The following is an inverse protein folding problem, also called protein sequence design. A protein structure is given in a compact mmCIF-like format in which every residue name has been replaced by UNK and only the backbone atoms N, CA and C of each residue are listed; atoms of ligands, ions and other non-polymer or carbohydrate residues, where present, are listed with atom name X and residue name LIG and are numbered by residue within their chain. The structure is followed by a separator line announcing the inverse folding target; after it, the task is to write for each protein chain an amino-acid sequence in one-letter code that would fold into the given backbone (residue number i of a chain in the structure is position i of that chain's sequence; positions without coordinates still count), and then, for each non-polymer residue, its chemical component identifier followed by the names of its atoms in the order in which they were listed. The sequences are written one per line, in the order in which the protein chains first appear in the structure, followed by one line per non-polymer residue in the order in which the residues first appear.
data_IF_377191423533
#
_entry.id   IF_377191423533
#
_cell.length_a   1.000
_cell.length_b   1.000
_cell.length_c   1.000
_cell.angle_alpha   90.00
_cell.angle_beta   90.00
_cell.angle_gamma   90.00
#
_symmetry.space_group_name_H-M   'P 1'
#
loop_
_entity.id
_entity.type
_entity.pdbx_description
1 polymer ?
#
# COMPACT_ATOMS: atom_id res chain seq x y z
N UNK A 1 15.04 -25.49 1.24
CA UNK A 1 14.86 -26.28 0.76
C UNK A 1 15.96 -26.76 -0.15
N UNK A 2 16.49 -25.36 -1.03
CA UNK A 2 17.09 -25.51 -2.02
C UNK A 2 19.13 -26.73 -1.20
N UNK A 3 19.52 -26.02 -0.06
CA UNK A 3 20.56 -26.86 0.52
C UNK A 3 20.48 -28.16 1.08
N UNK A 4 19.26 -28.54 1.52
CA UNK A 4 18.68 -29.73 1.48
C UNK A 4 18.82 -30.67 0.12
N UNK A 5 18.36 -30.31 -0.82
CA UNK A 5 18.34 -30.74 -1.89
C UNK A 5 19.86 -30.90 -2.88
N UNK A 6 20.34 -30.06 -2.68
CA UNK A 6 21.77 -30.08 -3.19
C UNK A 6 22.71 -31.27 -2.73
N UNK A 7 22.54 -31.79 -1.15
CA UNK A 7 22.97 -32.80 -0.61
C UNK A 7 22.44 -34.06 -1.21
N UNK A 8 21.15 -34.60 -1.65
CA UNK A 8 20.77 -35.61 -1.95
C UNK A 8 20.82 -36.07 -3.66
N UNK A 9 20.62 -35.06 -3.96
CA UNK A 9 20.33 -35.12 -5.81
C UNK A 9 21.68 -34.87 -6.68
N UNK A 10 22.60 -35.52 -7.27
CA UNK A 10 23.47 -34.89 -7.82
C UNK A 10 23.45 -34.48 -9.19
N UNK A 11 22.40 -34.11 -9.83
CA UNK A 11 21.81 -33.27 -10.96
C UNK A 11 20.39 -32.04 -9.75
N UNK A 12 21.07 -31.05 -9.64
CA UNK A 12 20.16 -30.21 -8.95
C UNK A 12 20.68 -29.04 -9.59
N UNK A 13 19.17 -28.09 -10.01
CA UNK A 13 19.10 -26.64 -10.06
C UNK A 13 17.90 -25.48 -9.38
N UNK A 14 18.40 -24.20 -9.47
CA UNK A 14 17.37 -23.81 -9.31
C UNK A 14 17.36 -22.53 -10.03
N UNK A 15 15.63 -21.96 -10.19
CA UNK A 15 15.34 -21.13 -11.43
C UNK A 15 14.90 -20.28 -10.54
N UNK A 16 15.15 -19.08 -10.34
CA UNK A 16 14.72 -17.74 -9.22
C UNK A 16 14.92 -16.55 -10.52
N UNK A 17 14.46 -15.25 -9.94
CA UNK A 17 14.91 -13.77 -10.55
C UNK A 17 16.18 -13.76 -10.25
N UNK A 18 16.62 -14.05 -9.73
CA UNK A 18 18.64 -13.45 -9.72
C UNK A 18 19.54 -14.99 -10.77
N UNK A 19 18.58 -15.99 -11.15
CA UNK A 19 19.41 -16.78 -11.70
C UNK A 19 19.60 -16.38 -13.17
N UNK A 20 21.33 -16.53 -13.33
CA UNK A 20 21.68 -15.82 -15.15
C UNK A 20 21.13 -16.98 -16.07
N UNK A 21 21.54 -16.60 -17.13
CA UNK A 21 21.48 -17.42 -18.20
C UNK A 21 19.77 -18.81 -18.31
N UNK A 22 18.90 -17.70 -17.79
CA UNK A 22 17.38 -18.72 -17.55
C UNK A 22 16.95 -19.74 -18.45
N UNK A 23 17.23 -19.38 -19.85
CA UNK A 23 16.81 -20.05 -20.86
C UNK A 23 17.39 -21.43 -20.97
N UNK A 24 18.74 -21.89 -20.80
CA UNK A 24 19.54 -23.15 -20.62
C UNK A 24 19.28 -23.63 -18.89
N UNK A 25 18.63 -22.70 -18.26
CA UNK A 25 18.33 -23.58 -17.03
C UNK A 25 16.87 -24.24 -17.05
N UNK A 26 16.13 -23.76 -18.08
CA UNK A 26 14.70 -23.90 -18.68
C UNK A 26 14.84 -24.95 -19.24
N UNK A 27 15.21 -24.78 -20.24
CA UNK A 27 16.17 -25.86 -21.51
C UNK A 27 16.27 -27.74 -20.45
N UNK A 28 17.39 -27.52 -19.70
CA UNK A 28 18.20 -28.47 -18.76
C UNK A 28 16.74 -28.99 -17.93
N UNK A 29 15.80 -28.36 -17.34
CA UNK A 29 15.09 -28.92 -16.21
C UNK A 29 13.85 -29.86 -16.61
N UNK A 30 13.66 -29.91 -18.38
CA UNK A 30 13.17 -31.46 -18.77
C UNK A 30 14.22 -32.36 -19.03
N UNK A 31 15.25 -32.44 -18.69
CA UNK A 31 16.69 -33.56 -19.02
C UNK A 31 16.20 -34.84 -18.12
N UNK A 32 16.46 -35.88 -18.52
CA UNK A 32 16.09 -36.91 -17.34
C UNK A 32 17.24 -37.15 -16.03
N UNK A 33 17.08 -37.35 -14.58
CA UNK A 33 17.80 -37.46 -14.22
C UNK A 33 17.70 -35.69 -13.40
N UNK A 34 17.44 -34.69 -13.88
CA UNK A 34 17.54 -33.41 -13.18
C UNK A 34 16.07 -33.15 -12.48
N UNK A 35 17.12 -32.28 -11.18
CA UNK A 35 16.01 -31.89 -10.43
C UNK A 35 16.09 -30.34 -10.31
N UNK A 36 14.93 -29.69 -10.53
CA UNK A 36 14.55 -28.38 -10.55
C UNK A 36 13.57 -27.53 -10.08
N UNK A 37 14.20 -26.84 -8.74
CA UNK A 37 13.58 -25.40 -8.28
C UNK A 37 12.97 -24.60 -8.96
N UNK A 38 11.64 -24.24 -9.19
CA UNK A 38 11.04 -23.47 -10.02
C UNK A 38 10.54 -22.31 -9.20
N UNK A 39 10.86 -20.89 -9.04
CA UNK A 39 9.95 -19.98 -7.99
C UNK A 39 8.75 -19.79 -9.27
N UNK A 40 7.90 -19.65 -8.41
CA UNK A 40 6.31 -18.99 -8.73
C UNK A 40 6.07 -18.17 -9.86
N UNK A 41 7.40 -16.92 -9.97
CA UNK A 41 7.30 -16.24 -11.08
C UNK A 41 7.17 -16.56 -12.23
N UNK A 42 8.30 -17.62 -12.14
CA UNK A 42 8.83 -18.68 -13.97
C UNK A 42 7.54 -19.24 -14.08
N UNK A 43 6.63 -19.97 -13.32
CA UNK A 43 5.38 -21.19 -13.94
C UNK A 43 4.28 -20.08 -14.90
N UNK A 44 4.53 -18.76 -15.27
CA UNK A 44 4.35 -18.07 -16.12
C UNK A 44 5.19 -17.49 -16.91
N UNK A 45 4.47 -17.83 -18.25
CA UNK A 45 5.56 -17.41 -19.87
C UNK A 45 6.93 -17.90 -19.89
N UNK A 46 7.18 -19.10 -19.27
CA UNK A 46 8.43 -19.96 -18.98
C UNK A 46 7.94 -21.35 -20.09
N UNK A 47 8.23 -21.61 -20.82
CA UNK A 47 8.39 -22.66 -21.52
C UNK A 47 9.23 -24.14 -21.58
N UNK A 48 8.85 -25.00 -21.32
CA UNK A 48 9.52 -25.68 -20.75
C UNK A 48 9.06 -27.63 -21.50
N UNK A 49 9.66 -27.41 -22.98
CA UNK A 49 9.56 -28.14 -23.80
C UNK A 49 10.16 -29.51 -23.37
N UNK A 50 9.51 -30.52 -23.58
CA UNK A 50 10.71 -31.94 -23.14
C UNK A 50 11.43 -32.41 -24.60
N UNK A 51 12.72 -32.67 -25.14
CA UNK A 51 13.00 -33.22 -26.21
C UNK A 51 14.15 -34.28 -25.83
N UNK A 52 14.01 -34.65 -24.63
CA UNK A 52 14.65 -35.83 -23.88
C UNK A 52 14.16 -37.11 -24.21
N UNK A 53 14.57 -37.87 -25.30
CA UNK A 53 14.11 -39.62 -25.55
C UNK A 53 13.60 -39.83 -24.24
N UNK A 54 14.64 -40.19 -23.27
CA UNK A 54 14.57 -41.07 -22.41
C UNK A 54 13.46 -40.21 -21.08
N UNK A 55 13.16 -39.39 -20.96
CA UNK A 55 12.31 -38.54 -20.20
C UNK A 55 10.57 -38.98 -21.07
N UNK A 56 10.43 -38.94 -22.30
CA UNK A 56 9.28 -38.66 -23.20
C UNK A 56 9.39 -40.49 -22.72
N UNK A 57 9.90 -41.21 -22.54
CA UNK A 57 9.62 -42.72 -22.80
C UNK A 57 9.51 -43.17 -21.49
N UNK A 58 9.55 -42.49 -20.49
CA UNK A 58 9.46 -43.07 -18.90
C UNK A 58 7.94 -42.23 -18.68
N UNK A 59 6.91 -41.40 -19.65
CA UNK A 59 6.19 -40.71 -19.29
C UNK A 59 5.76 -38.96 -18.89
N UNK A 60 7.15 -38.39 -19.45
CA UNK A 60 7.51 -37.19 -19.61
C UNK A 60 7.80 -36.60 -18.30
N UNK A 61 7.97 -34.95 -18.21
CA UNK A 61 8.38 -34.07 -17.23
C UNK A 61 7.11 -34.16 -15.96
N UNK A 62 7.81 -34.69 -14.68
CA UNK A 62 6.46 -34.30 -13.83
C UNK A 62 6.65 -33.23 -12.64
N UNK A 63 5.79 -32.38 -12.70
CA UNK A 63 5.67 -31.48 -11.84
C UNK A 63 5.08 -31.72 -10.47
N UNK A 64 5.72 -31.01 -9.14
CA UNK A 64 5.30 -31.30 -8.06
C UNK A 64 5.19 -29.90 -7.81
N UNK A 65 3.84 -29.13 -7.35
CA UNK A 65 3.19 -27.95 -7.30
C UNK A 65 3.49 -27.63 -5.25
N UNK A 66 4.06 -26.96 -4.62
CA UNK A 66 4.26 -27.07 -3.74
C UNK A 66 3.15 -25.62 -3.05
N UNK A 67 2.39 -25.24 -3.50
CA UNK A 67 1.57 -24.15 -2.90
C UNK A 67 0.26 -24.25 -3.64
N UNK A 68 -0.86 -23.80 -2.89
CA UNK A 68 -2.38 -23.68 -3.46
C UNK A 68 -2.45 -22.38 -4.76
N UNK A 69 -2.53 -22.62 -6.20
CA UNK A 69 -2.68 -21.77 -7.16
C UNK A 69 -3.89 -20.32 -6.30
N UNK A 70 -3.57 -19.13 -6.83
CA UNK A 70 -4.40 -18.61 -6.82
C UNK A 70 -5.63 -18.45 -7.47
N UNK A 71 -5.88 -18.70 -8.54
CA UNK A 71 -7.18 -18.95 -9.68
C UNK A 71 -6.56 -20.40 -9.88
N UNK A 72 -7.83 -21.04 -10.71
CA UNK A 72 -8.12 -21.83 -11.89
C UNK A 72 -7.19 -22.28 -12.60
N UNK A 73 -6.99 -21.10 -13.76
CA UNK A 73 -6.09 -20.68 -14.42
C UNK A 73 -4.84 -20.43 -14.40
N UNK A 74 -4.17 -20.38 -13.56
CA UNK A 74 -2.92 -20.57 -12.85
C UNK A 74 -2.61 -21.92 -12.53
N UNK A 75 -3.28 -23.14 -12.11
CA UNK A 75 -3.12 -24.35 -11.76
C UNK A 75 -3.22 -24.65 -13.51
N UNK A 76 -4.33 -24.71 -14.32
CA UNK A 76 -4.22 -25.39 -15.79
C UNK A 76 -2.71 -24.75 -16.36
N UNK A 77 -2.24 -23.45 -16.22
CA UNK A 77 -1.09 -22.80 -16.93
C UNK A 77 -0.20 -23.98 -16.30
N UNK A 78 0.19 -24.20 -14.85
CA UNK A 78 1.48 -24.79 -14.93
C UNK A 78 1.22 -26.35 -15.02
N UNK A 79 0.02 -27.77 -15.25
CA UNK A 79 -0.65 -28.51 -15.42
C UNK A 79 0.19 -28.33 -17.05
N UNK A 80 -0.08 -27.36 -18.18
CA UNK A 80 -0.13 -27.54 -19.49
C UNK A 80 1.72 -27.41 -19.64
N UNK A 81 2.87 -26.87 -18.82
CA UNK A 81 3.85 -27.22 -18.77
C UNK A 81 4.38 -28.28 -18.82
N UNK A 82 3.85 -29.24 -18.17
CA UNK A 82 4.42 -31.15 -18.35
C UNK A 82 3.81 -31.64 -19.85
N UNK A 83 2.89 -31.58 -20.22
CA UNK A 83 2.20 -32.30 -21.31
C UNK A 83 1.83 -31.79 -22.30
N UNK A 84 2.76 -30.87 -23.13
CA UNK A 84 2.13 -30.28 -24.03
C UNK A 84 2.21 -31.23 -25.65
N UNK A 85 1.29 -30.76 -26.18
CA UNK A 85 0.88 -31.16 -27.47
C UNK A 85 0.40 -32.62 -27.58
N UNK A 86 0.32 -33.25 -26.26
CA UNK A 86 -0.52 -34.50 -25.96
C UNK A 86 1.08 -35.02 -26.04
N UNK A 87 1.60 -34.43 -25.48
CA UNK A 87 3.79 -35.37 -24.76
C UNK A 87 2.88 -35.83 -23.01
N UNK A 88 3.67 -37.38 -23.38
CA UNK A 88 3.16 -37.58 -21.80
C UNK A 88 3.85 -36.61 -20.54
N UNK A 89 2.86 -36.53 -19.67
CA UNK A 89 3.21 -35.80 -18.16
C UNK A 89 2.45 -35.67 -17.27
N UNK A 90 3.03 -35.42 -16.09
CA UNK A 90 2.40 -35.69 -14.85
C UNK A 90 2.30 -34.28 -13.78
N UNK A 91 1.44 -34.04 -12.76
CA UNK A 91 1.25 -33.35 -12.10
C UNK A 91 0.90 -33.77 -10.51
N UNK A 92 1.83 -33.67 -9.54
CA UNK A 92 1.55 -33.85 -7.91
C UNK A 92 0.97 -32.33 -7.37
N UNK A 93 0.49 -32.30 -6.62
CA UNK A 93 0.05 -31.33 -5.54
C UNK A 93 0.60 -31.79 -4.14
N UNK A 94 1.34 -30.84 -3.62
CA UNK A 94 2.11 -31.29 -2.22
C UNK A 94 2.03 -30.10 -1.14
N UNK A 95 0.76 -29.72 -0.48
CA UNK A 95 0.69 -28.61 0.31
C UNK A 95 0.98 -29.17 2.01
N UNK A 96 1.53 -27.43 2.27
CA UNK A 96 2.01 -27.57 3.54
C UNK A 96 0.67 -27.16 4.62
N UNK A 97 0.07 -27.96 5.77
CA UNK A 97 -0.98 -27.32 6.14
C UNK A 97 -1.40 -26.26 7.27
N UNK A 98 0.45 -25.78 7.30
CA UNK A 98 -0.07 -24.48 8.24
C UNK A 98 -0.03 -23.40 6.57
N UNK A 99 0.40 -23.72 5.50
CA UNK A 99 0.20 -22.52 4.43
C UNK A 99 -1.73 -22.29 4.04
N UNK A 100 -1.91 -23.77 4.34
CA UNK A 100 -3.30 -23.52 4.19
C UNK A 100 -4.27 -22.84 5.61
N UNK A 101 -3.73 -23.24 6.37
CA UNK A 101 -4.23 -22.16 7.41
C UNK A 101 -4.17 -20.99 7.55
N UNK A 102 -2.82 -20.47 7.34
CA UNK A 102 -3.21 -18.77 6.91
C UNK A 102 -3.67 -18.38 5.74
N UNK A 103 -3.97 -19.29 4.53
CA UNK A 103 -4.94 -19.11 3.25
C UNK A 103 -6.75 -19.12 4.21
N UNK A 104 -6.39 -19.00 5.19
CA UNK A 104 -7.99 -18.74 6.15
C UNK A 104 -8.70 -20.64 5.98
N UNK A 105 -8.40 -21.35 5.86
CA UNK A 105 -8.92 -22.60 5.69
C UNK A 105 -8.80 -23.24 7.22
N UNK A 106 -9.78 -24.11 7.51
CA UNK A 106 -9.83 -24.45 9.52
C UNK A 106 -9.09 -25.91 8.73
N UNK A 107 -8.75 -26.20 10.01
CA UNK A 107 -7.86 -27.29 9.83
C UNK A 107 -8.87 -28.82 10.01
N UNK A 108 -9.68 -28.86 10.64
CA UNK A 108 -11.23 -29.86 10.80
C UNK A 108 -11.20 -30.03 9.66
N UNK A 109 -11.62 -29.13 8.69
CA UNK A 109 -12.26 -29.26 7.56
C UNK A 109 -11.42 -29.88 6.91
N UNK A 110 -10.22 -30.04 6.74
CA UNK A 110 -9.31 -30.67 5.82
C UNK A 110 -8.83 -31.88 6.64
N UNK A 111 -9.12 -32.42 7.35
CA UNK A 111 -9.17 -33.73 7.88
C UNK A 111 -10.00 -34.53 7.64
N UNK A 112 -11.48 -34.26 7.92
CA UNK A 112 -12.56 -34.45 7.40
C UNK A 112 -13.34 -34.86 6.20
N UNK A 113 -12.35 -34.24 5.27
CA UNK A 113 -12.98 -34.19 3.61
C UNK A 113 -11.44 -35.36 2.85
N UNK A 114 -10.84 -35.57 3.41
CA UNK A 114 -9.44 -36.23 2.59
C UNK A 114 -9.66 -36.52 1.24
N UNK A 115 -10.94 -37.33 1.50
CA UNK A 115 -11.22 -38.15 -0.18
C UNK A 115 -11.40 -36.90 -1.39
N UNK A 116 -12.40 -35.42 -0.95
CA UNK A 116 -12.59 -34.73 -1.71
C UNK A 116 -11.67 -33.33 -1.56
N UNK A 117 -10.82 -33.52 -0.44
CA UNK A 117 -10.11 -32.14 -0.28
C UNK A 117 -9.47 -31.35 -1.72
N UNK A 118 -9.23 -32.17 -2.71
CA UNK A 118 -9.09 -30.40 -4.06
C UNK A 118 -10.22 -30.09 -4.44
N UNK A 119 -11.41 -30.82 -4.45
CA UNK A 119 -12.76 -30.72 -4.84
C UNK A 119 -13.07 -29.28 -3.86
N UNK A 120 -12.83 -29.51 -2.53
CA UNK A 120 -13.27 -28.48 -1.74
C UNK A 120 -11.76 -26.97 -1.80
N UNK A 121 -10.69 -27.75 -1.74
CA UNK A 121 -9.68 -25.96 -2.12
C UNK A 121 -10.00 -25.32 -3.24
N UNK A 122 -10.24 -26.00 -4.10
CA UNK A 122 -10.55 -25.09 -5.30
C UNK A 122 -11.80 -24.46 -5.10
N UNK A 123 -13.12 -25.48 -4.47
CA UNK A 123 -14.09 -24.37 -4.45
C UNK A 123 -14.23 -23.34 -3.09
N UNK A 124 -13.40 -23.40 -2.18
CA UNK A 124 -13.09 -22.00 -1.18
C UNK A 124 -12.07 -21.37 -1.77
N UNK A 125 -11.48 -21.51 -2.14
CA UNK A 125 -10.44 -20.58 -3.43
C UNK A 125 -11.31 -19.50 -4.11
N UNK A 126 -12.25 -20.20 -4.83
CA UNK A 126 -13.01 -19.99 -5.78
C UNK A 126 -13.99 -18.28 -5.40
N UNK A 127 -14.82 -19.16 -4.16
CA UNK A 127 -15.43 -18.53 -3.10
C UNK A 127 -14.72 -16.97 -2.93
N UNK A 128 -13.24 -17.60 -1.93
CA UNK A 128 -12.75 -16.17 -1.44
C UNK A 128 -12.03 -14.89 -2.56
N UNK A 129 -12.07 -15.76 -3.75
CA UNK A 129 -11.60 -14.68 -4.89
C UNK A 129 -12.84 -13.87 -5.37
N UNK A 130 -13.88 -14.48 -5.43
CA UNK A 130 -15.60 -13.99 -5.79
C UNK A 130 -15.44 -12.99 -4.66
N UNK A 131 -15.38 -13.43 -3.20
CA UNK A 131 -15.16 -12.42 -2.17
C UNK A 131 -14.90 -11.01 -2.55
N UNK A 132 -13.79 -11.27 -2.54
CA UNK A 132 -12.43 -10.43 -2.84
C UNK A 132 -12.66 -9.49 -4.04
N UNK A 133 -13.44 -10.08 -5.10
CA UNK A 133 -13.70 -9.32 -5.99
C UNK A 133 -14.96 -8.19 -6.04
N UNK A 134 -16.09 -9.06 -5.28
CA UNK A 134 -16.84 -8.18 -4.55
C UNK A 134 -16.31 -6.70 -3.83
N UNK A 135 -15.63 -6.55 -3.16
CA UNK A 135 -15.26 -6.23 -2.42
C UNK A 135 -14.40 -4.95 -2.87
N UNK A 136 -13.71 -5.30 -3.85
CA UNK A 136 -13.16 -4.51 -4.63
C UNK A 136 -13.62 -3.53 -5.71
N UNK A 137 -14.94 -4.45 -6.00
CA UNK A 137 -16.14 -3.53 -7.22
C UNK A 137 -16.47 -2.46 -6.34
N UNK A 138 -17.45 -3.01 -5.07
CA UNK A 138 -18.09 -1.75 -3.90
C UNK A 138 -16.84 -0.86 -3.94
N UNK A 139 -15.69 -1.01 -3.29
CA UNK A 139 -14.82 0.13 -3.22
C UNK A 139 -14.39 1.09 -4.13
N UNK A 140 -14.36 0.21 -5.60
CA UNK A 140 -14.70 1.27 -6.44
C UNK A 140 -15.61 2.60 -6.84
N UNK A 141 -16.92 1.88 -6.24
CA UNK A 141 -17.98 2.63 -6.48
C UNK A 141 -18.19 3.39 -5.83
N UNK A 142 -17.71 2.94 -3.99
CA UNK A 142 -17.64 4.20 -3.08
C UNK A 142 -16.98 5.23 -4.05
N UNK A 143 -15.49 5.05 -4.02
CA UNK A 143 -14.39 5.67 -4.58
C UNK A 143 -14.93 6.63 -5.88
N UNK A 144 -15.55 6.03 -7.02
CA UNK A 144 -15.25 6.79 -7.75
C UNK A 144 -16.04 8.45 -8.34
N UNK A 145 -17.10 8.63 -7.19
CA UNK A 145 -17.05 9.78 -7.24
C UNK A 145 -16.55 11.14 -6.50
N UNK A 146 -15.58 10.08 -5.13
CA UNK A 146 -14.27 11.51 -5.12
C UNK A 146 -12.86 11.41 -6.08
N UNK A 147 -13.02 10.11 -6.60
CA UNK A 147 -12.01 9.86 -7.48
C UNK A 147 -12.09 11.64 -8.89
N UNK A 148 -13.51 11.49 -9.08
CA UNK A 148 -13.80 12.38 -10.23
C UNK A 148 -14.14 13.74 -9.64
N UNK A 149 -14.42 14.47 -8.49
CA UNK A 149 -14.55 15.48 -7.65
C UNK A 149 -12.85 16.12 -7.32
N UNK A 150 -11.72 15.02 -7.34
CA UNK A 150 -10.39 14.96 -6.94
C UNK A 150 -10.03 14.98 -8.30
N UNK A 151 -10.26 15.03 -9.42
CA UNK A 151 -9.85 14.80 -10.79
C UNK A 151 -10.07 16.36 -11.12
N UNK A 152 -11.35 16.85 -10.85
CA UNK A 152 -12.04 18.42 -11.64
C UNK A 152 -11.02 19.43 -10.56
N UNK A 153 -10.40 19.21 -9.36
CA UNK A 153 -9.70 19.54 -8.62
C UNK A 153 -8.37 20.44 -9.09
N UNK A 154 -7.96 18.93 -9.27
CA UNK A 154 -6.39 19.25 -10.14
C UNK A 154 -6.61 19.34 -11.43
N UNK A 155 -7.87 19.31 -12.34
CA UNK A 155 -7.17 20.10 -13.83
C UNK A 155 -7.46 21.83 -12.92
N UNK A 156 -8.20 22.18 -12.32
CA UNK A 156 -8.45 23.49 -12.14
C UNK A 156 -7.25 24.21 -11.31
N UNK A 157 -6.24 23.28 -10.30
CA UNK A 157 -5.20 24.33 -9.82
C UNK A 157 -3.88 23.99 -10.88
N UNK A 158 -3.99 22.68 -11.91
CA UNK A 158 -3.34 23.06 -12.75
C UNK A 158 -3.27 24.18 -13.93
N UNK A 159 -4.32 24.34 -14.40
CA UNK A 159 -4.57 24.90 -15.51
C UNK A 159 -5.71 27.28 -14.50
N UNK A 160 -4.52 26.93 -13.12
CA UNK A 160 -4.63 28.23 -12.40
C UNK A 160 -5.14 29.68 -13.40
N UNK A 161 -5.96 30.09 -12.96
CA UNK A 161 -6.59 32.00 -12.98
C UNK A 161 -6.95 32.54 -12.24
N UNK A 162 -6.73 33.75 -11.98
CA UNK A 162 -7.13 34.62 -10.77
C UNK A 162 -9.22 34.36 -10.98
N UNK A 163 -9.81 34.14 -11.99
CA UNK A 163 -11.31 33.98 -11.90
C UNK A 163 -11.83 32.83 -11.20
N UNK A 164 -10.33 31.78 -11.12
CA UNK A 164 -11.06 30.24 -10.52
C UNK A 164 -10.56 30.13 -9.30
N UNK A 165 -10.50 31.00 -8.31
CA UNK A 165 -10.30 30.69 -6.60
C UNK A 165 -11.63 30.77 -6.39
N UNK A 166 -12.55 31.10 -6.47
CA UNK A 166 -14.12 31.13 -6.02
C UNK A 166 -14.18 29.33 -6.59
N UNK A 167 -13.98 29.02 -7.54
CA UNK A 167 -14.33 27.55 -8.22
C UNK A 167 -13.59 26.55 -7.26
N UNK A 168 -12.35 27.01 -7.09
CA UNK A 168 -11.12 26.15 -6.57
C UNK A 168 -11.33 26.49 -4.90
N UNK A 169 -11.58 27.12 -4.08
CA UNK A 169 -12.37 27.18 -3.18
C UNK A 169 -13.64 26.35 -2.50
N UNK A 170 -14.68 25.96 -3.82
CA UNK A 170 -15.57 25.59 -3.42
C UNK A 170 -15.62 24.00 -3.46
N UNK A 171 -14.50 23.64 -4.83
CA UNK A 171 -14.15 22.27 -4.66
C UNK A 171 -13.19 21.85 -3.87
N UNK A 172 -13.17 22.24 -2.59
CA UNK A 172 -12.02 22.05 -1.71
C UNK A 172 -13.05 22.12 -0.41
N UNK A 173 -13.94 22.78 -0.36
CA UNK A 173 -15.15 23.07 0.63
C UNK A 173 -15.98 21.43 0.68
N UNK A 174 -16.26 21.79 -0.86
CA UNK A 174 -17.18 19.73 -1.10
C UNK A 174 -16.50 18.62 -1.04
N UNK A 175 -15.04 18.92 -0.98
CA UNK A 175 -14.26 17.43 -0.51
C UNK A 175 -14.19 17.42 0.58
N UNK A 176 -13.84 18.97 1.32
CA UNK A 176 -13.64 18.71 3.10
C UNK A 176 -14.61 18.18 3.82
N UNK A 177 -16.21 19.09 3.45
CA UNK A 177 -17.35 18.68 3.89
C UNK A 177 -18.09 17.06 3.89
N UNK A 178 -17.69 16.25 2.90
CA UNK A 178 -17.68 14.96 2.60
C UNK A 178 -17.20 14.04 4.01
N UNK A 179 -15.53 14.63 4.71
CA UNK A 179 -15.23 13.77 5.25
C UNK A 179 -15.03 14.74 6.92
N UNK A 180 -15.64 15.44 6.96
CA UNK A 180 -16.41 16.41 8.34
C UNK A 180 -17.07 15.69 8.85
N UNK A 181 -17.12 14.55 9.33
CA UNK A 181 -18.44 13.69 10.10
C UNK A 181 -19.33 14.65 10.54
N UNK A 182 -20.94 14.39 10.84
CA UNK A 182 -22.32 14.96 11.23
C UNK A 182 -22.21 15.33 12.44
N UNK A 183 -20.68 15.76 12.99
CA UNK A 183 -20.81 16.29 14.73
C UNK A 183 -21.50 17.56 14.75
N UNK A 184 -22.21 17.98 15.02
CA UNK A 184 -23.03 18.48 14.79
C UNK A 184 -23.38 19.61 16.09
N UNK A 185 -21.82 19.30 16.84
CA UNK A 185 -21.31 20.49 18.25
C UNK A 185 -19.72 20.64 17.52
N UNK A 186 -19.85 22.02 17.39
CA UNK A 186 -18.46 22.57 17.40
C UNK A 186 -17.84 22.23 18.76
N UNK A 187 -17.00 21.32 18.62
CA UNK A 187 -15.74 20.96 19.81
C UNK A 187 -15.12 21.98 19.73
N UNK A 188 -14.22 22.11 21.24
CA UNK A 188 -13.41 23.70 21.33
C UNK A 188 -12.05 22.30 20.98
N UNK A 189 -11.72 23.63 20.34
CA UNK A 189 -10.47 22.86 19.70
C UNK A 189 -8.93 23.41 20.36
N UNK A 190 -7.88 22.60 20.91
CA UNK A 190 -6.58 23.06 20.94
C UNK A 190 -5.41 23.17 19.93
N UNK A 191 -5.65 24.63 19.38
CA UNK A 191 -4.86 24.46 18.34
C UNK A 191 -3.11 24.83 18.27
N UNK A 192 -2.42 24.29 17.93
CA UNK A 192 -0.86 24.48 17.55
C UNK A 192 -0.63 25.01 16.60
N UNK A 193 0.07 26.27 16.85
CA UNK A 193 0.60 27.12 15.43
C UNK A 193 2.20 26.60 15.86
N UNK A 194 2.93 25.91 14.80
CA UNK A 194 3.97 25.93 14.88
C UNK A 194 4.67 27.28 13.81
N UNK A 195 5.52 28.31 14.64
CA UNK A 195 6.06 29.08 13.15
C UNK A 195 7.61 29.59 13.07
N UNK A 196 7.79 29.20 11.95
CA UNK A 196 9.18 29.72 12.01
C UNK A 196 9.58 30.92 12.34
N UNK A 197 10.90 31.04 13.18
CA UNK A 197 10.99 32.66 13.32
C UNK A 197 12.52 32.57 13.09
N UNK A 198 13.36 31.97 11.96
CA UNK A 198 14.43 32.07 11.28
C UNK A 198 14.92 33.17 10.76
N UNK A 199 16.08 33.39 10.59
CA UNK A 199 16.55 35.17 9.95
C UNK A 199 15.69 34.76 8.94
N UNK A 200 15.75 34.27 7.88
CA UNK A 200 15.33 34.22 6.50
C UNK A 200 14.15 34.54 5.95
N UNK A 201 13.20 34.18 7.50
CA UNK A 201 11.58 35.02 7.96
C UNK A 201 11.78 36.43 8.08
N UNK A 202 12.56 37.24 8.61
CA UNK A 202 12.80 38.55 8.88
C UNK A 202 11.69 39.33 7.88
N UNK A 203 11.76 39.47 7.14
CA UNK A 203 10.94 40.07 5.73
C UNK A 203 9.13 39.69 5.89
N UNK A 204 8.93 38.20 6.27
CA UNK A 204 7.57 38.16 6.51
C UNK A 204 7.16 37.62 7.80
N UNK A 205 7.71 37.50 8.42
CA UNK A 205 7.61 37.44 10.10
C UNK A 205 6.07 38.33 10.41
N UNK A 206 5.98 39.88 9.97
CA UNK A 206 4.88 40.41 9.79
C UNK A 206 3.63 39.81 9.25
N UNK A 207 3.63 39.54 8.12
CA UNK A 207 2.90 38.72 7.22
C UNK A 207 1.94 36.69 7.78
N UNK A 208 3.25 36.26 8.41
CA UNK A 208 3.08 35.04 9.43
C UNK A 208 2.25 35.63 10.19
N UNK A 209 2.27 36.62 11.01
CA UNK A 209 1.44 36.75 12.36
C UNK A 209 -0.01 37.18 11.94
N UNK A 210 -0.02 38.21 10.77
CA UNK A 210 -1.19 38.32 10.12
C UNK A 210 -1.85 37.31 10.02
N UNK A 211 -1.61 36.09 9.12
CA UNK A 211 -2.10 34.99 8.56
C UNK A 211 -2.63 33.96 10.12
N UNK A 212 -1.77 33.93 11.19
CA UNK A 212 -2.30 33.94 12.73
C UNK A 212 -3.39 34.14 13.12
N UNK A 213 -3.58 36.11 13.05
CA UNK A 213 -4.32 36.80 13.44
C UNK A 213 -5.85 36.36 12.22
N UNK A 214 -5.82 36.29 11.09
CA UNK A 214 -6.67 35.99 10.26
C UNK A 214 -7.40 34.66 10.24
N UNK A 215 -6.46 34.07 10.72
CA UNK A 215 -7.21 32.30 11.11
C UNK A 215 -8.04 32.65 12.22
N UNK A 216 -7.78 33.07 13.11
CA UNK A 216 -8.05 32.98 14.30
C UNK A 216 -9.38 34.04 14.42
N UNK A 217 -9.44 35.11 13.60
CA UNK A 217 -10.95 35.76 13.90
C UNK A 217 -11.92 34.97 12.64
N UNK A 218 -11.16 34.22 11.42
CA UNK A 218 -11.71 33.45 11.02
C UNK A 218 -12.49 32.52 11.37
N UNK A 219 -11.57 31.81 12.63
CA UNK A 219 -12.66 30.73 13.32
C UNK A 219 -13.67 31.31 14.66
N UNK A 220 -13.64 32.11 15.15
CA UNK A 220 -14.53 33.15 15.42
C UNK A 220 -15.58 33.16 14.81
N UNK A 221 -15.46 34.10 14.10
CA UNK A 221 -16.57 34.52 13.10
C UNK A 221 -17.47 32.77 12.27
N UNK A 222 -17.06 31.96 12.06
CA UNK A 222 -17.72 30.28 11.78
C UNK A 222 -18.42 29.82 13.19
N UNK A 223 -17.72 30.08 14.06
CA UNK A 223 -18.44 29.90 15.39
C UNK A 223 -19.55 30.21 15.61
N UNK A 224 -20.17 31.51 15.82
CA UNK A 224 -20.91 32.76 15.75
C UNK A 224 -21.56 32.67 14.67
N UNK A 225 -21.74 32.50 13.43
CA UNK A 225 -22.53 31.80 12.03
C UNK A 225 -22.93 30.32 12.82
N UNK A 226 -22.03 29.66 13.10
CA UNK A 226 -22.78 28.06 13.38
C UNK A 226 -23.49 28.20 15.13
N UNK A 227 -23.89 29.04 15.39
CA UNK A 227 -24.41 29.04 16.89
C UNK A 227 -24.00 28.51 17.81
N UNK A 228 -22.49 28.52 17.92
CA UNK A 228 -22.20 27.88 18.87
C UNK A 228 -20.80 28.53 19.37
N UNK A 229 -20.20 28.82 20.87
CA UNK A 229 -19.24 29.33 21.56
C UNK A 229 -18.08 28.87 21.30
N UNK A 230 -16.86 29.81 20.89
CA UNK A 230 -15.77 29.69 20.76
C UNK A 230 -14.70 29.61 21.82
N UNK A 231 -14.71 28.42 22.40
CA UNK A 231 -13.44 27.97 23.62
C UNK A 231 -12.18 27.47 23.44
N UNK A 232 -12.02 28.01 22.21
CA UNK A 232 -10.62 27.28 21.41
C UNK A 232 -9.93 28.05 22.49
N UNK A 233 -8.88 26.85 22.27
CA UNK A 233 -7.27 27.47 22.91
C UNK A 233 -6.03 27.25 22.08
N UNK A 234 -5.42 28.06 22.13
CA UNK A 234 -4.43 28.18 21.25
C UNK A 234 -2.64 28.46 22.18
N UNK A 235 -1.70 27.44 21.29
CA UNK A 235 -0.67 27.23 21.53
C UNK A 235 0.39 27.70 20.83
N UNK A 236 1.12 28.67 20.57
CA UNK A 236 2.33 29.27 19.67
C UNK A 236 3.60 28.81 19.89
N UNK A 237 4.10 27.86 18.74
CA UNK A 237 5.26 27.28 19.07
C UNK A 237 6.38 28.31 18.38
N UNK A 238 7.44 28.64 18.34
CA UNK A 238 8.35 29.63 17.83
C UNK A 238 9.42 28.40 17.92
N UNK A 239 10.20 28.40 16.26
CA UNK A 239 10.87 27.31 16.26
C UNK A 239 12.08 28.18 15.01
N UNK A 240 13.16 27.90 15.31
CA UNK A 240 14.64 28.01 14.59
C UNK A 240 15.71 26.61 14.80
N UNK A 241 16.96 27.37 15.51
CA UNK A 241 17.79 26.55 16.26
C UNK A 241 16.99 25.96 17.51
N UNK A 242 16.19 26.44 18.22
CA UNK A 242 15.55 25.85 19.34
C UNK A 242 14.02 26.26 19.24
N UNK A 243 13.25 24.97 19.49
CA UNK A 243 11.44 25.42 20.11
C UNK A 243 11.62 25.66 21.06
N UNK A 244 10.46 26.73 20.91
CA UNK A 244 10.16 27.49 22.24
C UNK A 244 8.37 27.75 21.88
N UNK A 245 8.07 27.49 23.16
CA UNK A 245 6.47 27.88 23.55
C UNK A 245 6.68 29.73 23.81
N UNK A 246 5.36 30.61 22.87
CA UNK A 246 5.20 31.80 23.47
C UNK A 246 4.27 32.00 24.03
N UNK A 247 3.29 31.02 23.66
CA UNK A 247 2.14 31.35 24.76
C UNK A 247 1.22 29.43 24.93
N UNK A 248 0.89 29.52 25.68
CA UNK A 248 0.79 28.05 26.15
C UNK A 248 -1.07 27.87 26.81
N UNK A 249 -2.26 27.36 25.63
CA UNK A 249 -3.22 27.44 26.43
C UNK A 249 -4.03 29.00 26.28
N UNK A 250 -3.78 29.91 25.58
CA UNK A 250 -4.41 31.04 25.79
C UNK A 250 -6.21 31.14 24.91
N UNK A 251 -6.79 31.76 25.28
CA UNK A 251 -8.15 31.64 25.21
C UNK A 251 -8.17 32.56 23.40
N UNK A 252 -8.80 31.77 22.29
CA UNK A 252 -8.58 32.49 20.98
C UNK A 252 -8.87 34.05 20.73
N UNK A 253 -10.11 34.21 21.91
CA UNK A 253 -10.17 35.52 21.73
C UNK A 253 -9.41 36.91 22.40
N UNK A 254 -8.79 36.29 23.33
CA UNK A 254 -7.19 36.98 23.81
C UNK A 254 -6.35 37.19 23.25
N UNK A 255 -6.31 37.63 21.64
CA UNK A 255 -5.32 38.00 20.66
C UNK A 255 -3.71 37.13 21.13
N UNK A 256 -3.84 36.15 20.77
CA UNK A 256 -2.42 35.18 21.01
C UNK A 256 -1.73 35.31 20.00
N UNK A 257 -1.74 35.66 18.47
CA UNK A 257 -0.65 36.40 18.10
C UNK A 257 0.27 37.27 18.28
N UNK A 258 -0.15 37.88 19.57
CA UNK A 258 0.65 39.60 20.35
C UNK A 258 1.04 38.42 21.12
N UNK A 259 1.13 37.54 21.47
CA UNK A 259 2.02 36.67 22.64
C UNK A 259 2.91 36.50 21.62
N UNK A 260 3.20 36.02 20.50
CA UNK A 260 4.50 35.88 20.04
C UNK A 260 5.24 36.75 19.17
N UNK A 261 6.87 36.50 19.27
CA UNK A 261 7.97 37.55 18.82
C UNK A 261 8.54 37.13 17.46
N UNK A 262 9.58 37.46 16.90
CA UNK A 262 10.73 37.08 15.77
C UNK A 262 11.77 37.21 16.77
N UNK A 263 12.55 35.89 17.32
CA UNK A 263 14.08 36.03 17.70
C UNK A 263 14.99 36.28 16.90
N UNK A 264 14.31 35.47 15.82
CA UNK A 264 15.73 35.78 14.67
C UNK A 264 17.33 33.97 14.99
N UNK A 265 17.54 33.66 13.81
CA UNK A 265 18.43 32.81 14.22
C UNK A 265 18.49 31.74 12.59
N UNK A 266 19.33 30.88 13.19
CA UNK A 266 19.58 30.06 11.71
C UNK A 266 19.15 28.54 12.39
N UNK A 267 18.18 27.71 10.98
CA UNK A 267 17.95 26.30 11.01
C UNK A 267 19.76 25.72 11.47
N UNK A 268 19.95 25.20 12.29
CA UNK A 268 21.25 24.38 12.47
C UNK A 268 20.78 22.97 11.96
N UNK A 269 21.12 22.81 10.49
CA UNK A 269 20.75 21.52 9.94
C UNK A 269 21.95 20.35 10.24
N UNK A 270 23.03 20.42 11.23
CA UNK A 270 23.93 19.82 10.91
C UNK A 270 23.63 18.67 11.58
N UNK A 271 22.63 18.51 12.57
CA UNK A 271 22.15 17.64 13.51
C UNK A 271 21.62 16.39 12.58
N UNK A 272 21.20 16.90 11.77
CA UNK A 272 20.00 16.33 10.85
C UNK A 272 21.28 15.68 9.89
N UNK A 273 21.97 16.16 9.19
CA UNK A 273 23.28 15.92 8.52
C UNK A 273 24.11 14.91 9.16
N UNK A 274 23.80 14.52 10.57
CA UNK A 274 24.92 13.59 11.38
C UNK A 274 24.46 12.65 10.68
N UNK A 275 24.65 12.14 10.21
CA UNK A 275 24.65 10.18 9.88
C UNK A 275 25.84 10.00 10.81
N UNK A 276 25.09 9.22 12.00
CA UNK A 276 25.89 8.47 12.83
C UNK A 276 27.05 7.29 11.92
N UNK A 277 28.12 8.09 11.99
CA UNK A 277 29.07 7.05 11.50
C UNK A 277 29.64 6.15 12.40
#
# INVERSE_FOLDING_TARGET
LSDAFKSEFPQFQVLDETTEYKQNVITRATMSGMVTIIARSFARGSDFSCTDDVTIARGGPHIIQVFLSNSHAEGTQAAGRTARQGEPGSLELVLYQDDLLNLGFEAEKLVEREADLYEYLVEQRDKNYSNSVAGLIEGEKNTRSDHACTLKLHKELTSYSPDKDSKIQQLLLDLNMKYVGSSSSASSYHIFFCLDDSGSMSRNWSALVSAVEAFNQRRIEMCVSANCVAEDLVTIVNYSSSAKVMCAGVDIKANPHTLTKFRGGGTDFGIGFCTVM
#
